data_IF_130321073913
#
_entry.id   IF_130321073913
#
_cell.length_a   1.000
_cell.length_b   1.000
_cell.length_c   1.000
_cell.angle_alpha   90.00
_cell.angle_beta   90.00
_cell.angle_gamma   90.00
#
_symmetry.space_group_name_H-M   'P 1'
#
loop_
_entity.id
_entity.type
_entity.pdbx_description
1 polymer ?
#
# COMPACT_ATOMS: atom_id res chain seq x y z
N UNK A 1 -4.88 44.58 -30.11
CA UNK A 1 -4.91 44.96 -28.83
C UNK A 1 -3.04 44.56 -28.52
N UNK A 2 -1.84 45.31 -28.79
CA UNK A 2 -0.77 45.10 -28.58
C UNK A 2 -0.14 44.66 -27.14
N UNK A 3 0.31 43.20 -26.75
CA UNK A 3 0.81 42.67 -26.02
C UNK A 3 1.84 44.10 -25.40
N UNK A 4 2.18 44.37 -24.55
CA UNK A 4 3.23 45.19 -24.02
C UNK A 4 4.02 44.35 -23.14
N UNK A 5 4.67 43.72 -23.73
CA UNK A 5 5.72 42.90 -22.97
C UNK A 5 6.87 44.15 -22.09
N UNK A 6 6.95 44.02 -20.99
CA UNK A 6 7.74 44.48 -20.02
C UNK A 6 9.24 44.21 -20.61
N UNK A 7 10.30 44.89 -20.52
CA UNK A 7 11.81 44.86 -21.12
C UNK A 7 12.21 44.18 -19.93
N UNK A 8 11.71 44.46 -18.62
CA UNK A 8 12.79 43.90 -17.48
C UNK A 8 12.92 42.26 -17.52
N UNK A 9 12.36 41.22 -18.14
CA UNK A 9 12.62 39.80 -18.04
C UNK A 9 13.20 39.45 -19.39
N UNK A 10 14.38 39.27 -19.64
CA UNK A 10 15.15 38.36 -20.38
C UNK A 10 16.41 37.48 -19.36
N UNK A 11 16.59 36.75 -18.68
CA UNK A 11 17.74 35.92 -18.29
C UNK A 11 17.82 34.79 -19.62
N UNK A 12 19.10 34.38 -20.29
CA UNK A 12 19.53 33.74 -20.82
C UNK A 12 19.50 32.25 -20.06
N UNK A 13 18.60 31.52 -20.38
CA UNK A 13 18.80 29.75 -19.99
C UNK A 13 19.19 28.84 -20.73
N UNK A 14 19.99 28.04 -20.47
CA UNK A 14 20.77 27.06 -21.72
C UNK A 14 19.75 25.94 -21.40
N UNK A 15 19.19 26.06 -22.67
CA UNK A 15 18.01 24.39 -22.85
C UNK A 15 18.92 23.78 -23.67
N UNK A 16 19.16 22.14 -23.14
CA UNK A 16 19.41 21.74 -24.29
C UNK A 16 18.60 20.56 -25.14
N UNK A 17 18.68 20.96 -26.53
CA UNK A 17 17.72 20.46 -27.47
C UNK A 17 17.96 18.89 -27.16
N UNK A 18 17.23 18.33 -27.41
CA UNK A 18 16.94 16.84 -28.12
C UNK A 18 18.29 16.29 -29.05
N UNK A 19 18.72 16.74 -29.66
CA UNK A 19 19.79 17.16 -30.45
C UNK A 19 21.03 17.55 -29.59
N UNK A 20 21.37 17.82 -28.14
CA UNK A 20 22.67 18.00 -28.26
C UNK A 20 23.34 19.30 -28.10
N UNK A 21 22.15 20.60 -29.20
CA UNK A 21 22.92 21.48 -28.90
C UNK A 21 22.40 22.55 -28.01
N UNK A 22 23.00 23.58 -27.64
CA UNK A 22 23.14 24.21 -26.49
C UNK A 22 22.40 25.47 -27.08
N UNK A 23 20.77 25.78 -27.03
CA UNK A 23 20.17 27.35 -27.52
C UNK A 23 20.01 27.69 -26.39
N UNK A 24 20.03 29.20 -26.08
CA UNK A 24 20.44 30.44 -26.00
C UNK A 24 18.42 30.84 -25.93
N UNK A 25 17.63 30.71 -24.82
CA UNK A 25 16.11 31.37 -25.02
C UNK A 25 16.17 32.32 -23.79
N UNK A 26 15.49 33.15 -24.18
CA UNK A 26 14.55 34.60 -23.01
C UNK A 26 13.66 33.38 -21.90
N UNK A 27 14.05 33.37 -20.66
CA UNK A 27 13.44 32.95 -19.68
C UNK A 27 12.38 33.94 -19.07
N UNK A 28 11.02 34.12 -19.25
CA UNK A 28 10.30 34.64 -18.94
C UNK A 28 9.54 33.99 -17.85
N UNK A 29 9.06 34.69 -16.80
CA UNK A 29 8.54 34.01 -15.18
C UNK A 29 7.45 34.02 -15.84
N UNK A 30 6.61 32.52 -15.68
CA UNK A 30 5.39 32.11 -15.94
C UNK A 30 4.94 31.68 -14.57
N UNK A 31 3.93 32.53 -13.68
CA UNK A 31 3.20 32.17 -12.50
C UNK A 31 2.35 31.05 -12.59
N UNK A 32 2.11 30.57 -13.70
CA UNK A 32 1.00 29.58 -13.71
C UNK A 32 2.09 27.99 -13.89
N UNK A 33 2.85 28.34 -14.79
CA UNK A 33 3.98 27.40 -14.51
C UNK A 33 4.54 27.08 -13.76
N UNK A 34 5.11 27.66 -12.59
CA UNK A 34 5.92 27.43 -11.31
C UNK A 34 4.77 26.93 -10.45
N UNK A 35 3.20 27.35 -10.45
CA UNK A 35 2.35 26.69 -9.95
C UNK A 35 1.84 25.51 -10.07
N UNK A 36 1.94 25.08 -11.11
CA UNK A 36 1.66 24.28 -11.54
C UNK A 36 2.90 23.06 -11.04
N UNK A 37 4.14 23.62 -11.05
CA UNK A 37 5.70 22.53 -10.75
C UNK A 37 5.75 22.06 -9.72
N UNK A 38 4.98 23.62 -8.26
CA UNK A 38 5.19 23.30 -6.83
C UNK A 38 3.98 22.24 -6.74
N UNK A 39 2.75 22.31 -7.09
CA UNK A 39 2.00 20.96 -7.20
C UNK A 39 2.51 19.88 -7.39
N UNK A 40 2.91 19.80 -8.45
CA UNK A 40 3.55 18.33 -8.65
C UNK A 40 4.36 17.98 -7.72
N UNK A 41 5.48 18.97 -7.41
CA UNK A 41 6.32 18.51 -6.08
C UNK A 41 6.02 17.90 -5.31
N UNK A 42 4.60 18.78 -4.62
CA UNK A 42 3.70 18.06 -3.48
C UNK A 42 2.97 16.90 -3.85
N UNK A 43 2.74 16.68 -4.87
CA UNK A 43 2.41 15.17 -5.15
C UNK A 43 3.48 14.47 -4.91
N UNK A 44 4.63 14.49 -6.13
CA UNK A 44 5.52 13.56 -5.99
C UNK A 44 6.30 13.50 -4.85
N UNK A 45 6.84 14.03 -3.78
CA UNK A 45 6.73 14.42 -2.45
C UNK A 45 5.80 13.86 -1.09
N UNK A 46 4.87 14.17 -1.40
CA UNK A 46 3.79 13.65 -0.40
C UNK A 46 3.68 14.51 0.55
N UNK A 47 4.15 15.99 0.13
CA UNK A 47 4.33 17.20 1.05
C UNK A 47 2.84 17.25 1.59
N UNK A 48 2.62 18.06 3.20
CA UNK A 48 1.45 18.56 3.25
C UNK A 48 1.46 19.82 2.60
N UNK A 49 -0.19 20.17 2.18
CA UNK A 49 -0.32 20.91 1.08
C UNK A 49 0.06 22.66 1.98
N UNK A 50 0.01 22.02 3.51
CA UNK A 50 0.16 23.83 4.10
C UNK A 50 1.68 24.25 4.21
N UNK A 51 2.83 23.39 3.58
CA UNK A 51 4.22 23.62 3.42
C UNK A 51 4.12 25.08 2.81
N UNK A 52 3.36 25.33 1.62
CA UNK A 52 3.49 26.57 1.18
C UNK A 52 2.83 27.69 1.72
N UNK A 53 2.46 27.48 3.28
CA UNK A 53 2.02 28.80 3.94
C UNK A 53 3.25 28.73 5.23
N UNK A 54 4.19 28.07 5.20
CA UNK A 54 4.95 27.91 5.85
C UNK A 54 6.46 29.06 5.50
N UNK A 55 6.34 29.93 6.89
CA UNK A 55 7.47 30.79 6.66
C UNK A 55 8.65 30.89 6.10
N UNK A 56 9.32 29.79 6.56
CA UNK A 56 10.54 29.20 5.57
C UNK A 56 10.25 29.12 4.28
N UNK A 57 9.23 28.57 4.06
CA UNK A 57 9.09 28.32 2.17
C UNK A 57 8.83 29.73 2.07
N UNK A 58 8.40 30.69 2.53
CA UNK A 58 7.76 31.54 1.75
C UNK A 58 9.38 32.50 1.66
N UNK A 59 9.90 32.93 2.42
CA UNK A 59 11.49 33.58 2.60
C UNK A 59 12.24 32.66 1.81
N UNK A 60 12.60 31.20 1.59
CA UNK A 60 13.27 31.04 0.46
C UNK A 60 12.87 31.55 -0.64
N UNK A 61 11.46 30.94 -1.23
CA UNK A 61 10.74 31.29 -2.40
C UNK A 61 10.97 33.04 -2.49
N UNK A 62 10.54 33.49 -1.69
CA UNK A 62 11.19 34.93 -2.21
C UNK A 62 12.48 35.25 -2.92
N UNK A 63 13.30 34.64 -1.86
CA UNK A 63 15.13 34.68 -2.09
C UNK A 63 15.32 33.81 -3.60
N UNK A 64 14.84 33.21 -3.82
CA UNK A 64 15.01 32.50 -5.49
C UNK A 64 14.16 33.32 -6.61
N UNK A 65 13.52 33.75 -6.40
CA UNK A 65 12.16 34.46 -7.30
C UNK A 65 11.21 35.85 -6.58
N UNK A 66 11.41 36.63 -6.63
CA UNK A 66 10.67 37.95 -5.91
C UNK A 66 9.80 37.97 -6.35
N UNK A 67 9.50 37.74 -7.65
CA UNK A 67 7.88 38.35 -8.49
C UNK A 67 7.24 36.64 -7.76
N UNK A 68 7.43 35.75 -7.57
CA UNK A 68 6.56 34.31 -7.21
C UNK A 68 5.97 34.83 -5.67
N UNK A 69 4.74 34.75 -5.91
CA UNK A 69 3.78 35.02 -4.53
C UNK A 69 3.70 33.67 -4.28
N UNK A 70 3.39 33.77 -2.84
CA UNK A 70 2.79 32.50 -2.13
C UNK A 70 1.53 32.33 -2.30
N UNK A 71 0.93 30.94 -2.44
CA UNK A 71 -0.20 30.65 -2.22
C UNK A 71 -0.82 29.95 -1.22
N UNK A 72 -1.79 29.80 -1.40
CA UNK A 72 -2.29 28.91 0.29
C UNK A 72 -2.62 28.27 -0.07
N UNK A 73 -2.63 26.91 1.11
CA UNK A 73 -3.20 25.47 0.90
C UNK A 73 -4.62 25.13 -0.24
N UNK A 74 -5.47 26.09 -0.18
CA UNK A 74 -6.77 25.81 -0.85
C UNK A 74 -6.23 26.05 -2.19
N UNK A 75 -5.20 27.53 -2.70
CA UNK A 75 -5.19 27.46 -4.21
C UNK A 75 -4.66 26.42 -4.15
N UNK A 76 -3.67 26.18 -3.72
CA UNK A 76 -2.80 24.96 -4.12
C UNK A 76 -3.51 23.29 -4.20
N UNK A 77 -3.90 23.10 -3.58
CA UNK A 77 -5.60 22.29 -3.83
C UNK A 77 -6.01 22.07 -4.78
N UNK A 78 -6.74 23.25 -4.95
CA UNK A 78 -7.50 23.33 -6.52
C UNK A 78 -6.57 23.37 -7.95
N UNK A 79 -4.82 23.19 -7.54
CA UNK A 79 -4.01 23.18 -8.81
C UNK A 79 -3.94 21.87 -8.86
N UNK A 80 -3.90 20.48 -7.64
CA UNK A 80 -3.67 19.52 -7.34
C UNK A 80 -4.96 18.54 -8.25
N UNK A 81 -6.13 19.36 -8.14
CA UNK A 81 -7.39 18.99 -8.58
C UNK A 81 -7.62 19.52 -10.15
N UNK A 82 -7.31 20.15 -10.63
CA UNK A 82 -6.86 20.44 -12.08
C UNK A 82 -5.75 19.44 -12.50
N UNK A 83 -4.91 19.11 -12.23
CA UNK A 83 -4.23 18.01 -12.63
C UNK A 83 -4.33 16.98 -12.41
N UNK A 84 -5.46 16.24 -11.34
CA UNK A 84 -6.36 15.01 -11.26
C UNK A 84 -7.18 15.13 -12.50
N UNK A 85 -7.80 16.31 -13.29
CA UNK A 85 -9.03 15.94 -13.82
C UNK A 85 -8.51 15.73 -15.18
N UNK A 86 -7.47 16.80 -15.60
CA UNK A 86 -6.33 16.34 -17.02
C UNK A 86 -5.81 14.92 -16.77
N UNK A 87 -5.47 14.45 -15.99
CA UNK A 87 -4.86 12.75 -16.07
C UNK A 87 -5.76 12.05 -15.65
N UNK A 88 -7.48 12.28 -15.40
CA UNK A 88 -8.22 11.36 -15.39
C UNK A 88 -8.85 11.26 -16.92
N UNK A 89 -8.60 12.66 -17.29
CA UNK A 89 -8.74 12.44 -19.27
C UNK A 89 -8.39 11.80 -19.91
N UNK A 90 -7.04 11.86 -19.63
CA UNK A 90 -5.74 11.18 -20.48
C UNK A 90 -6.15 9.62 -20.06
N UNK A 91 -6.24 9.29 -18.72
CA UNK A 91 -6.13 8.05 -18.49
C UNK A 91 -7.35 7.11 -18.75
N UNK A 92 -8.48 7.64 -18.51
CA UNK A 92 -9.77 7.46 -19.44
C UNK A 92 -9.62 7.20 -21.32
N UNK A 93 -8.91 7.79 -21.84
CA UNK A 93 -8.33 7.75 -23.03
C UNK A 93 -7.44 6.54 -23.41
N UNK A 94 -6.52 6.35 -22.51
CA UNK A 94 -5.68 5.37 -22.86
C UNK A 94 -6.54 4.03 -21.98
N UNK A 95 -7.11 3.78 -21.79
CA UNK A 95 -8.18 2.84 -21.05
C UNK A 95 -9.39 2.59 -22.50
N UNK A 96 -9.88 3.87 -23.05
CA UNK A 96 -10.71 3.88 -24.31
C UNK A 96 -9.62 3.20 -25.85
N UNK A 97 -8.68 3.55 -25.68
CA UNK A 97 -7.86 3.40 -27.04
C UNK A 97 -7.47 1.40 -26.77
N UNK A 98 -7.30 1.15 -25.42
CA UNK A 98 -6.80 -0.16 -25.03
C UNK A 98 -7.39 -1.11 -25.27
N UNK A 99 -7.06 -2.07 -26.21
CA UNK A 99 -7.96 -2.75 -26.89
C UNK A 99 -8.05 -4.38 -25.95
N UNK A 100 -7.19 -4.12 -25.15
CA UNK A 100 -7.48 -5.59 -23.61
C UNK A 100 -8.58 -5.41 -23.06
N UNK A 101 -9.09 -6.06 -22.22
CA UNK A 101 -10.30 -6.26 -21.24
C UNK A 101 -9.11 -5.62 -19.95
N UNK A 102 -9.67 -5.04 -18.87
CA UNK A 102 -9.53 -5.03 -17.77
C UNK A 102 -9.96 -6.09 -16.31
N UNK A 103 -9.19 -5.83 -15.91
CA UNK A 103 -9.65 -6.41 -14.51
C UNK A 103 -9.30 -5.37 -13.36
N UNK A 104 -9.99 -5.49 -11.96
CA UNK A 104 -10.06 -4.43 -10.94
C UNK A 104 -10.09 -5.24 -9.91
N UNK A 105 -8.93 -4.24 -8.85
CA UNK A 105 -9.01 -4.93 -7.39
C UNK A 105 -9.56 -3.83 -6.84
N UNK A 106 -10.44 -4.06 -5.65
CA UNK A 106 -10.80 -3.31 -4.84
C UNK A 106 -10.65 -3.88 -3.61
N UNK A 107 -10.18 -2.75 -2.73
CA UNK A 107 -10.07 -3.16 -0.54
C UNK A 107 -10.73 -2.00 -0.27
N UNK A 108 -11.42 -2.20 1.04
CA UNK A 108 -12.15 -1.81 1.58
C UNK A 108 -11.31 -2.00 3.16
N UNK A 109 -11.12 -0.86 3.68
CA UNK A 109 -10.87 -0.84 5.35
C UNK A 109 -11.76 0.53 6.40
N UNK A 110 -11.39 0.23 7.22
CA UNK A 110 -11.92 1.19 8.27
C UNK A 110 -10.47 1.76 8.79
N UNK A 111 -10.47 3.43 8.26
CA UNK A 111 -8.94 4.16 9.22
C UNK A 111 -8.96 3.35 10.81
N UNK A 112 -8.20 3.34 11.65
CA UNK A 112 -7.53 3.33 12.63
C UNK A 112 -8.39 4.46 13.71
N UNK A 113 -7.81 5.81 13.08
CA UNK A 113 -7.67 6.77 13.57
C UNK A 113 -9.22 7.66 13.69
N UNK A 114 -9.79 7.56 12.45
CA UNK A 114 -10.49 8.49 11.73
C UNK A 114 -11.50 7.60 11.77
N UNK A 115 -12.12 6.14 12.34
CA UNK A 115 -13.12 5.32 11.84
C UNK A 115 -14.12 5.67 11.12
N UNK A 116 -13.28 5.80 9.70
CA UNK A 116 -13.79 6.32 8.69
C UNK A 116 -13.64 4.92 7.39
N UNK A 117 -14.59 4.22 6.69
CA UNK A 117 -14.98 3.26 5.98
C UNK A 117 -13.99 3.86 4.77
N UNK A 118 -13.01 3.42 3.70
CA UNK A 118 -12.37 3.53 2.56
C UNK A 118 -12.07 2.85 1.90
N UNK A 119 -12.42 2.94 0.69
CA UNK A 119 -12.30 1.90 -0.46
C UNK A 119 -11.73 2.43 -1.66
N UNK A 120 -10.66 1.82 -2.24
CA UNK A 120 -9.95 1.86 -3.14
C UNK A 120 -10.01 0.83 -4.29
N UNK A 121 -10.30 1.39 -5.79
CA UNK A 121 -10.35 0.99 -6.96
C UNK A 121 -9.90 0.86 -7.66
N UNK A 122 -8.55 0.08 -8.20
CA UNK A 122 -7.36 -0.07 -8.70
C UNK A 122 -7.94 -0.67 -10.11
N UNK A 123 -7.62 -0.21 -11.52
CA UNK A 123 -7.62 -1.10 -12.72
C UNK A 123 -6.18 -1.40 -12.85
N UNK A 124 -6.52 -2.40 -13.60
CA UNK A 124 -5.05 -3.39 -14.31
C UNK A 124 -5.41 -3.86 -15.19
N UNK A 125 -4.67 -3.61 -16.60
CA UNK A 125 -4.50 -4.02 -18.03
C UNK A 125 -3.10 -4.18 -18.57
N UNK A 126 -3.42 -5.07 -19.84
CA UNK A 126 -2.03 -5.32 -20.57
C UNK A 126 -2.00 -3.91 -21.37
N UNK A 127 -1.11 -3.18 -22.01
CA UNK A 127 -0.97 -2.52 -22.93
C UNK A 127 -0.38 -3.05 -24.07
N UNK A 128 -0.73 -1.86 -25.60
CA UNK A 128 -0.16 -2.65 -26.75
C UNK A 128 1.35 -2.85 -26.48
N UNK A 129 1.72 -2.59 -25.69
CA UNK A 129 3.56 -3.03 -25.44
C UNK A 129 3.65 -4.04 -24.41
N UNK A 130 2.35 -4.71 -24.47
CA UNK A 130 2.49 -5.76 -23.95
C UNK A 130 3.08 -5.98 -22.05
N UNK A 131 3.29 -4.66 -21.80
CA UNK A 131 3.32 -4.24 -20.27
C UNK A 131 2.13 -4.23 -19.01
N UNK A 132 2.20 -5.06 -18.58
CA UNK A 132 1.30 -4.75 -17.51
C UNK A 132 1.58 -2.93 -16.58
N UNK A 133 -0.32 -2.97 -16.81
CA UNK A 133 -0.43 -1.52 -15.97
C UNK A 133 -1.04 -1.57 -15.03
N UNK A 134 -1.08 -0.66 -14.00
CA UNK A 134 -1.91 -0.95 -12.83
C UNK A 134 -2.06 0.63 -12.17
N UNK A 135 -3.30 1.24 -12.04
CA UNK A 135 -3.41 2.82 -12.03
C UNK A 135 -4.81 2.63 -10.88
N UNK A 136 -4.61 3.51 -9.65
CA UNK A 136 -5.97 3.69 -9.07
C UNK A 136 -7.09 4.53 -9.32
N UNK A 137 -7.73 4.22 -9.97
CA UNK A 137 -8.73 5.20 -10.26
C UNK A 137 -10.08 5.82 -9.10
N UNK A 138 -10.17 5.20 -8.13
CA UNK A 138 -10.48 5.81 -7.25
C UNK A 138 -9.97 5.30 -5.85
N UNK A 139 -10.05 6.61 -4.80
CA UNK A 139 -10.13 6.38 -3.31
C UNK A 139 -11.55 7.20 -2.35
N UNK A 140 -12.11 6.11 -2.52
CA UNK A 140 -13.77 6.55 -2.22
C UNK A 140 -13.51 6.87 -0.29
N UNK A 141 -14.25 7.63 0.21
CA UNK A 141 -14.98 7.94 1.38
C UNK A 141 -16.21 6.96 1.38
N UNK A 142 -16.53 5.87 2.30
CA UNK A 142 -17.72 5.38 2.10
C UNK A 142 -18.36 5.31 3.52
N UNK A 143 -19.30 6.47 3.99
CA UNK A 143 -20.25 6.43 4.99
C UNK A 143 -20.79 5.36 5.65
N UNK A 144 -20.58 4.97 6.84
CA UNK A 144 -21.75 3.52 7.12
C UNK A 144 -23.14 4.01 6.86
N UNK A 145 -23.46 3.10 6.64
CA UNK A 145 -23.63 1.78 6.90
C UNK A 145 -22.86 1.06 5.54
N UNK A 146 -21.76 -0.23 5.98
CA UNK A 146 -21.22 -0.90 5.01
C UNK A 146 -21.16 -2.00 4.68
N UNK A 147 -22.92 -2.07 4.20
CA UNK A 147 -23.59 -2.76 3.27
C UNK A 147 -23.32 -3.29 2.10
N UNK A 148 -24.00 -4.51 1.30
CA UNK A 148 -23.84 -4.96 0.38
C UNK A 148 -24.01 -3.91 -0.86
N UNK A 149 -24.88 -3.18 -0.31
CA UNK A 149 -26.02 -2.23 -1.54
C UNK A 149 -24.78 -1.14 -1.96
N UNK A 150 -24.56 -0.38 -0.79
CA UNK A 150 -24.16 0.60 -0.74
C UNK A 150 -22.55 0.40 -1.45
N UNK A 151 -21.92 -0.84 -0.64
CA UNK A 151 -20.35 -0.55 -1.46
C UNK A 151 -20.34 -1.29 -3.73
N UNK A 152 -21.98 -1.36 -3.27
CA UNK A 152 -22.34 -2.32 -4.93
C UNK A 152 -22.39 -0.74 -5.60
N UNK A 153 -23.18 0.24 -5.12
CA UNK A 153 -23.00 1.63 -5.79
C UNK A 153 -22.34 2.11 -5.78
N UNK A 154 -21.18 2.33 -4.75
CA UNK A 154 -20.13 3.38 -4.68
C UNK A 154 -18.89 2.36 -5.86
N UNK A 155 -19.00 1.12 -6.00
CA UNK A 155 -18.35 0.85 -7.26
C UNK A 155 -18.86 0.53 -8.00
N UNK A 156 -19.82 0.78 -8.83
CA UNK A 156 -20.89 0.87 -9.71
C UNK A 156 -20.58 2.47 -10.09
N UNK A 157 -20.37 3.23 -9.59
CA UNK A 157 -20.56 4.87 -9.35
C UNK A 157 -19.14 5.04 -10.14
N UNK A 158 -18.41 4.39 -9.63
CA UNK A 158 -16.81 4.24 -10.15
C UNK A 158 -16.74 3.40 -11.79
N UNK A 159 -17.26 2.50 -11.86
CA UNK A 159 -17.47 1.91 -13.19
C UNK A 159 -18.00 2.77 -14.29
N UNK A 160 -18.66 2.84 -14.25
CA UNK A 160 -19.47 4.29 -14.91
C UNK A 160 -19.13 6.07 -14.65
N UNK A 161 -18.43 6.40 -14.15
CA UNK A 161 -17.37 7.85 -14.10
C UNK A 161 -16.19 7.68 -14.57
N UNK A 162 -15.69 6.46 -15.00
CA UNK A 162 -14.58 6.09 -15.49
C UNK A 162 -14.87 5.25 -17.07
N UNK A 163 -15.81 5.02 -17.36
CA UNK A 163 -16.81 4.59 -18.62
C UNK A 163 -16.12 3.04 -19.12
N UNK A 164 -16.15 2.41 -17.62
CA UNK A 164 -15.19 1.06 -18.14
C UNK A 164 -16.11 -0.23 -17.86
N UNK A 165 -17.49 -0.21 -17.63
CA UNK A 165 -18.14 -1.50 -16.72
C UNK A 165 -18.28 -2.50 -18.64
N UNK A 166 -17.92 -1.82 -19.88
CA UNK A 166 -18.22 -2.96 -20.71
C UNK A 166 -16.89 -3.45 -21.47
N UNK A 167 -15.72 -3.28 -20.39
CA UNK A 167 -14.56 -3.36 -21.01
C UNK A 167 -13.98 -4.36 -19.77
N UNK A 168 -14.70 -4.94 -18.82
CA UNK A 168 -14.12 -5.82 -17.25
C UNK A 168 -14.12 -6.94 -17.94
N UNK A 169 -13.07 -8.00 -17.34
CA UNK A 169 -13.05 -9.06 -17.66
C UNK A 169 -13.38 -9.98 -16.04
N UNK A 170 -12.51 -9.18 -15.18
CA UNK A 170 -12.94 -9.30 -13.29
C UNK A 170 -12.40 -8.66 -12.54
N UNK A 171 -13.25 -9.08 -11.30
CA UNK A 171 -12.84 -7.93 -9.85
C UNK A 171 -12.66 -9.18 -9.12
N UNK A 172 -11.45 -8.40 -8.26
CA UNK A 172 -10.68 -9.25 -7.53
C UNK A 172 -11.53 -8.63 -6.06
N UNK A 173 -11.55 -9.25 -4.83
CA UNK A 173 -11.89 -8.65 -3.62
C UNK A 173 -11.99 -9.65 -2.45
N UNK A 174 -11.44 -9.16 -1.28
CA UNK A 174 -11.07 -9.75 -0.36
C UNK A 174 -12.44 -10.86 0.17
N UNK A 175 -12.06 -11.91 0.89
CA UNK A 175 -13.21 -12.81 1.08
C UNK A 175 -14.38 -12.72 2.27
N UNK A 176 -15.00 -11.05 2.94
CA UNK A 176 -15.64 -10.63 3.22
C UNK A 176 -17.31 -10.84 3.17
N UNK A 177 -17.80 -11.24 4.13
CA UNK A 177 -19.15 -11.93 3.84
C UNK A 177 -20.01 -10.92 2.67
N UNK A 178 -19.86 -9.08 3.09
CA UNK A 178 -20.35 -7.85 2.51
C UNK A 178 -19.95 -8.18 1.21
N UNK A 179 -19.27 -8.31 0.62
CA UNK A 179 -18.38 -8.70 -0.80
C UNK A 179 -18.55 -9.91 -1.74
N UNK A 180 -19.21 -11.02 -1.09
CA UNK A 180 -19.95 -11.91 -1.82
C UNK A 180 -21.13 -11.86 -1.75
N UNK A 181 -21.79 -10.76 -0.87
CA UNK A 181 -22.98 -10.56 -1.33
C UNK A 181 -23.38 -8.81 -2.56
N UNK A 182 -21.92 -8.70 -2.35
CA UNK A 182 -22.32 -7.24 -3.37
C UNK A 182 -22.23 -7.68 -4.85
N UNK A 183 -21.32 -8.77 -5.30
CA UNK A 183 -20.64 -9.71 -6.47
C UNK A 183 -21.78 -9.18 -7.26
N UNK A 184 -22.83 -10.47 -7.11
CA UNK A 184 -24.42 -10.22 -7.19
C UNK A 184 -25.15 -9.65 -7.93
N UNK A 185 -25.38 -8.70 -6.88
CA UNK A 185 -26.04 -7.45 -7.29
C UNK A 185 -25.05 -6.21 -8.46
N UNK A 186 -23.89 -6.21 -8.17
CA UNK A 186 -22.81 -5.76 -9.31
C UNK A 186 -23.27 -6.77 -10.83
N UNK A 187 -23.11 -7.61 -10.50
CA UNK A 187 -23.02 -8.38 -12.36
C UNK A 187 -25.10 -8.35 -12.70
N UNK A 188 -25.52 -8.07 -12.03
CA UNK A 188 -27.05 -7.77 -12.28
C UNK A 188 -27.55 -5.98 -13.11
N UNK A 189 -26.15 -5.03 -12.46
CA UNK A 189 -26.11 -4.08 -13.18
C UNK A 189 -25.25 -3.90 -14.03
N UNK A 190 -24.71 -4.93 -14.42
CA UNK A 190 -23.91 -4.91 -15.68
C UNK A 190 -24.46 -5.89 -16.94
N UNK A 191 -23.94 -5.41 -18.21
CA UNK A 191 -24.63 -6.23 -19.27
C UNK A 191 -23.81 -7.50 -19.18
N UNK A 192 -24.33 -8.85 -19.06
CA UNK A 192 -23.67 -10.32 -19.18
C UNK A 192 -22.68 -10.05 -20.07
N UNK A 193 -23.46 -9.95 -21.60
CA UNK A 193 -22.79 -9.93 -23.24
C UNK A 193 -21.72 -9.63 -22.85
N UNK A 194 -21.20 -8.66 -22.54
CA UNK A 194 -19.93 -7.70 -22.41
C UNK A 194 -18.92 -8.50 -21.72
N UNK A 195 -19.26 -9.40 -20.46
CA UNK A 195 -18.62 -10.00 -19.64
C UNK A 195 -17.70 -11.74 -19.93
N UNK A 196 -16.51 -11.49 -20.09
CA UNK A 196 -15.58 -13.05 -20.27
C UNK A 196 -16.93 -14.25 -19.44
N UNK A 197 -17.16 -15.36 -20.67
CA UNK A 197 -17.99 -16.36 -20.33
C UNK A 197 -19.40 -15.81 -19.60
N UNK A 198 -19.66 -14.91 -20.05
CA UNK A 198 -21.24 -14.30 -19.37
C UNK A 198 -21.31 -13.90 -17.95
N UNK A 199 -19.77 -13.39 -17.67
CA UNK A 199 -19.72 -13.06 -16.42
C UNK A 199 -18.98 -14.35 -15.40
N UNK A 200 -19.11 -15.61 -15.72
CA UNK A 200 -18.61 -16.78 -15.19
C UNK A 200 -17.56 -16.89 -14.14
N UNK A 201 -16.80 -16.46 -14.77
CA UNK A 201 -15.08 -15.82 -14.29
C UNK A 201 -15.00 -14.39 -13.91
N UNK A 202 -16.49 -13.79 -13.29
CA UNK A 202 -16.46 -12.29 -12.68
C UNK A 202 -15.68 -11.89 -11.57
N UNK A 203 -15.79 -13.29 -10.79
CA UNK A 203 -15.36 -12.81 -9.42
C UNK A 203 -13.88 -13.46 -8.98
N UNK A 204 -12.97 -13.52 -8.79
CA UNK A 204 -11.97 -13.46 -8.21
C UNK A 204 -11.89 -13.03 -6.27
N UNK A 205 -11.26 -14.60 -5.83
CA UNK A 205 -11.02 -13.93 -4.22
C UNK A 205 -9.75 -13.68 -4.34
N UNK A 206 -9.75 -12.63 -3.23
CA UNK A 206 -8.35 -12.38 -3.35
C UNK A 206 -7.27 -13.61 -2.51
N UNK A 207 -6.17 -14.08 -3.07
CA UNK A 207 -5.74 -15.36 -2.72
C UNK A 207 -4.94 -15.11 -1.34
N UNK A 208 -4.13 -13.52 -1.21
CA UNK A 208 -3.54 -13.30 -0.36
C UNK A 208 -4.04 -13.44 1.10
N UNK A 209 -5.51 -13.42 0.67
CA UNK A 209 -6.27 -13.06 1.76
C UNK A 209 -6.90 -14.71 2.46
N UNK A 210 -7.00 -15.81 1.17
CA UNK A 210 -7.57 -16.88 1.61
C UNK A 210 -5.87 -17.70 2.34
N UNK A 211 -4.46 -17.46 2.02
CA UNK A 211 -3.57 -18.20 2.90
C UNK A 211 -3.59 -17.16 4.14
N UNK A 212 -4.05 -15.84 3.98
CA UNK A 212 -4.07 -15.69 5.47
C UNK A 212 -5.07 -15.94 6.65
N UNK A 213 -6.26 -16.54 6.09
CA UNK A 213 -7.66 -17.22 6.28
C UNK A 213 -6.81 -18.67 7.08
N UNK A 214 -6.19 -19.21 6.29
CA UNK A 214 -5.90 -21.01 6.35
C UNK A 214 -4.62 -20.49 7.21
N UNK A 215 -3.69 -19.81 7.82
CA UNK A 215 -2.43 -19.84 8.50
C UNK A 215 -3.53 -19.27 9.66
N UNK A 216 -4.48 -18.37 9.84
CA UNK A 216 -4.81 -17.89 10.99
C UNK A 216 -5.76 -19.32 11.92
N UNK A 217 -6.24 -19.88 10.98
CA UNK A 217 -6.84 -21.45 11.12
C UNK A 217 -6.08 -22.24 11.99
N UNK A 218 -4.76 -22.43 11.18
CA UNK A 218 -3.78 -23.07 11.85
C UNK A 218 -3.40 -22.68 13.75
N UNK A 219 -2.86 -21.16 13.38
CA UNK A 219 -2.41 -20.50 14.62
C UNK A 219 -3.05 -20.54 15.59
N UNK A 220 -4.66 -20.45 15.31
CA UNK A 220 -5.83 -20.80 16.50
C UNK A 220 -5.67 -21.97 17.47
N UNK A 221 -4.79 -23.14 16.22
CA UNK A 221 -4.92 -24.29 17.27
C UNK A 221 -3.77 -24.55 18.03
N UNK A 222 -2.79 -23.52 17.32
CA UNK A 222 -1.39 -23.95 17.97
C UNK A 222 -1.01 -22.24 18.88
N UNK A 223 -2.00 -22.12 19.46
CA UNK A 223 -1.71 -20.49 19.38
C UNK A 223 -1.08 -20.23 21.46
N UNK A 224 -1.85 -21.38 21.52
CA UNK A 224 -1.12 -21.27 23.45
C UNK A 224 0.73 -21.99 23.28
N UNK A 225 1.44 -22.42 22.46
CA UNK A 225 2.21 -23.16 22.31
C UNK A 225 3.39 -22.02 22.25
N UNK A 226 3.05 -20.80 22.12
CA UNK A 226 3.70 -19.76 21.87
C UNK A 226 3.37 -18.22 22.66
N UNK A 227 2.37 -18.52 23.68
CA UNK A 227 2.13 -17.23 24.01
C UNK A 227 3.43 -17.07 25.12
N UNK A 228 4.23 -17.72 26.13
CA UNK A 228 4.82 -17.59 26.31
C UNK A 228 6.02 -16.58 26.11
N UNK A 229 6.44 -16.44 24.51
CA UNK A 229 6.81 -15.61 24.34
C UNK A 229 6.88 -14.60 23.85
N UNK A 230 5.06 -14.72 23.14
CA UNK A 230 4.32 -13.13 23.20
C UNK A 230 4.51 -12.56 24.33
N UNK A 231 3.94 -13.51 25.23
CA UNK A 231 3.93 -12.67 26.92
C UNK A 231 5.52 -12.49 26.96
N UNK A 232 6.76 -12.68 26.59
CA UNK A 232 7.78 -12.53 27.00
C UNK A 232 8.08 -11.01 26.42
N UNK A 233 7.98 -11.05 24.69
CA UNK A 233 8.31 -9.89 23.97
C UNK A 233 7.16 -9.03 24.40
N UNK A 234 6.33 -9.02 24.66
CA UNK A 234 5.64 -7.55 25.04
C UNK A 234 5.73 -7.11 26.27
N UNK A 235 6.50 -8.20 27.01
CA UNK A 235 7.49 -7.53 28.49
C UNK A 235 8.83 -6.24 28.14
N UNK A 236 9.01 -6.96 27.21
CA UNK A 236 10.41 -6.49 26.84
C UNK A 236 10.19 -4.85 26.07
N UNK A 237 9.33 -5.13 25.20
CA UNK A 237 9.12 -3.93 24.09
C UNK A 237 8.16 -3.07 25.41
N UNK A 238 6.96 -3.11 25.97
CA UNK A 238 6.34 -2.18 27.18
C UNK A 238 6.79 -0.94 27.54
N UNK A 239 7.93 -1.10 27.93
CA UNK A 239 8.76 0.62 28.27
C UNK A 239 10.41 0.74 27.46
N UNK A 240 10.66 2.23 27.15
CA UNK A 240 11.47 1.89 26.73
C UNK A 240 12.90 1.86 28.17
N UNK A 241 12.56 2.02 28.91
CA UNK A 241 13.88 1.21 30.05
C UNK A 241 14.06 -0.34 29.32
N UNK A 242 13.10 -0.95 29.57
CA UNK A 242 13.06 -2.57 29.20
C UNK A 242 13.69 -2.46 27.77
N UNK A 243 13.43 -2.04 26.77
CA UNK A 243 14.19 -1.99 25.39
C UNK A 243 15.46 -1.54 25.52
N UNK A 244 15.60 -0.73 25.82
CA UNK A 244 17.15 -0.36 26.12
C UNK A 244 18.22 -1.59 26.94
N UNK A 245 17.37 -1.79 27.80
CA UNK A 245 18.03 -3.26 28.91
C UNK A 245 18.07 -4.21 27.84
N UNK A 246 16.99 -4.71 27.52
CA UNK A 246 16.99 -5.78 26.34
C UNK A 246 18.38 -5.46 25.28
N UNK A 247 18.82 -4.27 24.91
CA UNK A 247 19.45 -3.97 24.17
C UNK A 247 21.08 -3.86 24.44
N UNK A 248 21.24 -3.44 25.64
CA UNK A 248 22.19 -3.44 26.23
C UNK A 248 22.73 -5.26 26.60
N UNK A 249 21.58 -6.07 26.79
CA UNK A 249 22.34 -6.99 27.37
C UNK A 249 22.41 -8.16 26.04
N UNK A 250 21.62 -8.30 24.82
CA UNK A 250 22.61 -8.46 23.57
C UNK A 250 24.10 -7.99 23.22
N UNK A 251 24.18 -6.60 23.45
CA UNK A 251 25.51 -6.26 23.51
C UNK A 251 26.34 -6.69 24.18
N UNK A 252 26.17 -7.22 25.41
CA UNK A 252 26.72 -8.01 26.73
C UNK A 252 27.35 -9.28 26.15
N UNK A 253 26.33 -10.16 25.14
CA UNK A 253 26.47 -11.34 24.97
C UNK A 253 27.42 -11.40 23.53
N UNK A 254 27.57 -9.87 22.91
CA UNK A 254 27.81 -10.13 21.55
C UNK A 254 27.02 -10.49 20.82
N UNK A 255 25.77 -10.80 20.68
CA UNK A 255 24.90 -10.81 19.84
C UNK A 255 24.67 -9.18 19.49
N UNK A 256 24.35 -8.96 17.70
CA UNK A 256 24.27 -7.76 17.05
C UNK A 256 22.39 -7.76 17.10
N UNK A 257 22.37 -6.46 17.35
CA UNK A 257 21.03 -5.92 17.33
C UNK A 257 20.68 -5.22 16.57
N UNK A 258 20.20 -6.28 15.41
CA UNK A 258 20.15 -5.90 14.30
C UNK A 258 18.34 -5.51 14.06
N UNK A 259 18.14 -5.61 14.35
CA UNK A 259 16.45 -5.93 14.23
C UNK A 259 15.48 -5.54 15.65
N UNK A 260 15.18 -4.71 16.26
CA UNK A 260 13.96 -4.66 17.31
C UNK A 260 12.80 -5.56 17.65
N UNK A 261 12.89 -5.81 18.68
CA UNK A 261 11.48 -6.77 19.14
C UNK A 261 10.51 -6.42 18.56
N UNK A 262 9.45 -7.19 18.15
CA UNK A 262 8.45 -6.42 17.84
C UNK A 262 6.93 -7.47 18.08
N UNK A 263 6.22 -7.22 18.91
CA UNK A 263 4.80 -8.00 19.41
C UNK A 263 3.98 -8.11 18.05
N UNK A 264 3.46 -9.12 18.23
CA UNK A 264 2.76 -9.61 17.05
C UNK A 264 1.19 -8.67 17.28
N UNK A 265 -0.12 -8.53 15.84
CA UNK A 265 -1.02 -8.47 15.47
C UNK A 265 -1.74 -9.41 15.68
N UNK A 266 -2.66 -9.83 16.60
CA UNK A 266 -3.11 -10.91 16.40
C UNK A 266 -4.38 -11.00 14.75
N UNK A 267 -4.52 -9.72 14.47
CA UNK A 267 -5.08 -9.97 13.10
C UNK A 267 -4.48 -10.07 11.95
N UNK A 268 -3.15 -9.92 11.88
CA UNK A 268 -1.94 -10.47 10.78
C UNK A 268 -1.01 -11.36 11.18
N UNK A 269 -1.04 -12.41 10.51
CA UNK A 269 -0.68 -13.81 10.64
C UNK A 269 1.31 -13.50 10.41
N UNK A 270 1.55 -12.10 9.68
CA UNK A 270 3.01 -11.61 9.16
C UNK A 270 3.54 -11.52 10.07
N UNK A 271 2.42 -10.96 11.15
CA UNK A 271 3.34 -10.11 12.24
C UNK A 271 3.78 -11.40 13.46
N UNK A 272 3.38 -12.14 13.38
CA UNK A 272 3.57 -13.69 14.41
C UNK A 272 4.78 -14.17 13.59
N UNK A 273 4.58 -14.59 12.72
CA UNK A 273 6.19 -14.84 11.63
C UNK A 273 7.22 -13.78 12.27
N UNK A 274 7.35 -12.52 11.99
CA UNK A 274 8.19 -11.77 12.90
C UNK A 274 8.77 -11.67 13.93
N UNK A 275 7.80 -11.60 14.81
CA UNK A 275 7.88 -11.93 15.93
C UNK A 275 8.74 -12.98 16.66
N UNK A 276 7.83 -14.00 16.10
CA UNK A 276 8.64 -15.65 16.39
C UNK A 276 10.34 -15.61 15.69
N UNK A 277 10.57 -15.38 14.34
CA UNK A 277 12.13 -14.52 13.88
C UNK A 277 12.98 -13.84 14.38
N UNK A 278 12.49 -13.20 14.94
CA UNK A 278 13.39 -11.95 15.74
C UNK A 278 13.84 -12.76 17.07
N UNK A 279 12.39 -13.35 17.73
CA UNK A 279 12.42 -13.51 19.53
C UNK A 279 13.69 -14.89 18.90
N UNK A 280 13.44 -15.43 18.29
CA UNK A 280 14.76 -16.78 18.13
C UNK A 280 15.81 -15.78 17.78
N UNK A 281 16.54 -15.00 17.14
CA UNK A 281 17.20 -14.04 16.92
C UNK A 281 18.07 -13.96 18.74
N UNK A 282 17.00 -13.66 19.14
CA UNK A 282 18.17 -13.36 20.95
C UNK A 282 17.64 -14.25 22.14
N UNK A 283 17.50 -15.63 21.49
CA UNK A 283 17.13 -16.28 22.50
C UNK A 283 17.88 -16.70 23.77
N UNK A 284 18.92 -16.09 23.75
CA UNK A 284 20.21 -16.35 25.07
C UNK A 284 20.03 -14.75 25.44
N UNK A 285 19.99 -13.91 24.72
CA UNK A 285 19.04 -12.84 25.80
C UNK A 285 18.25 -13.05 26.78
N UNK A 286 16.85 -13.50 25.97
CA UNK A 286 15.65 -13.73 27.28
C UNK A 286 16.34 -14.61 28.36
N UNK A 287 16.95 -15.44 27.85
CA UNK A 287 17.64 -16.82 29.03
C UNK A 287 18.45 -15.97 29.97
N UNK A 288 19.52 -15.10 29.53
CA UNK A 288 20.35 -14.16 30.10
C UNK A 288 19.62 -13.55 31.06
N UNK A 289 17.56 -12.74 31.11
CA UNK A 289 17.27 -11.87 31.30
C UNK A 289 16.51 -12.70 32.34
N UNK A 290 15.99 -13.68 32.18
CA UNK A 290 15.47 -14.57 33.07
C UNK A 290 15.80 -14.73 34.35
N UNK A 291 17.40 -15.07 34.10
CA UNK A 291 18.32 -15.04 35.54
C UNK A 291 18.57 -13.38 36.77
N UNK A 292 18.82 -12.43 35.47
CA UNK A 292 19.42 -11.54 35.73
C UNK A 292 18.13 -10.86 36.33
N UNK A 293 16.95 -10.56 36.12
CA UNK A 293 15.72 -9.75 36.12
C UNK A 293 14.46 -10.23 36.95
N UNK A 294 14.85 -10.15 38.63
CA UNK A 294 13.94 -10.70 39.44
C UNK A 294 12.39 -10.01 38.94
N UNK A 295 12.06 -9.20 38.49
CA UNK A 295 10.54 -8.68 37.90
C UNK A 295 9.96 -9.40 36.79
N UNK A 296 11.15 -9.99 35.93
CA UNK A 296 10.68 -10.82 34.77
C UNK A 296 10.24 -12.48 35.09
N UNK A 297 9.46 -12.29 35.09
CA UNK A 297 8.60 -13.80 35.55
C UNK A 297 8.76 -15.13 35.03
N UNK A 298 8.81 -14.65 33.36
CA UNK A 298 8.01 -15.27 32.82
C UNK A 298 9.22 -16.60 32.30
N UNK A 299 8.70 -17.58 32.54
CA UNK A 299 9.89 -18.39 31.76
C UNK A 299 9.46 -19.20 30.71
N UNK A 300 10.61 -19.05 29.71
CA UNK A 300 10.41 -19.84 28.32
C UNK A 300 10.88 -21.13 28.28
N UNK A 301 10.04 -22.13 27.97
CA UNK A 301 11.28 -23.47 28.25
C UNK A 301 11.16 -24.25 26.80
N UNK A 302 12.73 -24.52 26.78
CA UNK A 302 13.23 -25.57 25.67
C UNK A 302 12.30 -25.75 24.50
N UNK A 303 10.89 -26.60 25.28
CA UNK A 303 9.97 -26.56 24.09
C UNK A 303 9.50 -25.64 23.17
N UNK A 304 8.61 -24.62 24.04
CA UNK A 304 8.70 -23.18 23.35
C UNK A 304 9.49 -22.79 22.45
N UNK A 305 10.75 -22.96 22.29
CA UNK A 305 11.63 -22.50 21.45
C UNK A 305 11.65 -23.41 20.58
N UNK A 306 11.72 -24.54 20.01
CA UNK A 306 11.62 -25.86 19.56
C UNK A 306 10.63 -25.52 18.62
N UNK A 307 8.89 -25.14 19.40
CA UNK A 307 8.12 -25.07 18.52
C UNK A 307 7.71 -23.41 18.05
N UNK A 308 8.52 -22.53 18.44
CA UNK A 308 8.66 -21.31 17.33
C UNK A 308 9.64 -21.78 16.48
N UNK A 309 10.81 -22.29 16.36
CA UNK A 309 11.56 -22.84 15.27
C UNK A 309 10.39 -23.81 13.89
N UNK A 310 9.85 -24.20 14.42
CA UNK A 310 9.50 -25.05 13.58
C UNK A 310 8.19 -23.87 13.20
N UNK A 311 7.63 -23.34 13.53
CA UNK A 311 6.84 -22.44 13.10
C UNK A 311 6.90 -21.53 12.78
N UNK A 312 8.27 -20.71 12.64
CA UNK A 312 8.92 -19.76 11.83
C UNK A 312 9.65 -20.36 10.79
N UNK A 313 10.06 -21.69 10.39
CA UNK A 313 10.09 -22.49 9.06
C UNK A 313 8.77 -22.50 8.77
N UNK A 314 7.62 -23.24 8.84
CA UNK A 314 6.81 -23.11 8.56
C UNK A 314 6.22 -21.88 7.72
N UNK A 315 6.01 -20.77 8.65
CA UNK A 315 5.10 -19.19 8.52
C UNK A 315 6.28 -18.72 7.13
N UNK A 316 7.34 -19.26 7.19
CA UNK A 316 8.12 -18.39 6.13
C UNK A 316 7.76 -18.50 4.98
N UNK A 317 7.53 -20.14 4.49
CA UNK A 317 6.68 -20.40 3.03
C UNK A 317 5.32 -19.73 2.80
N UNK A 318 4.88 -19.52 3.98
CA UNK A 318 3.86 -18.82 3.66
C UNK A 318 3.85 -17.51 3.01
N UNK A 319 5.00 -16.91 4.15
CA UNK A 319 4.97 -15.72 3.95
C UNK A 319 5.76 -14.75 2.43
N UNK A 320 6.84 -15.64 1.75
CA UNK A 320 7.24 -15.72 0.72
C UNK A 320 6.28 -15.99 -0.80
N UNK A 321 5.39 -16.98 0.09
CA UNK A 321 4.20 -17.08 -1.22
C UNK A 321 3.61 -15.97 -1.11
N UNK A 322 3.21 -15.40 0.00
CA UNK A 322 2.15 -14.40 0.20
C UNK A 322 2.64 -12.42 -0.22
N UNK A 323 4.15 -12.65 -0.36
CA UNK A 323 4.94 -11.79 -0.97
C UNK A 323 5.00 -11.88 -2.72
N UNK A 324 5.42 -12.88 -3.08
CA UNK A 324 4.77 -13.10 -4.66
C UNK A 324 3.08 -12.88 -4.56
N UNK A 325 2.26 -12.99 -4.33
CA UNK A 325 0.99 -12.56 -4.71
C UNK A 325 0.47 -11.37 -4.29
N UNK A 326 1.51 -10.41 -3.51
CA UNK A 326 1.18 -9.20 -3.42
C UNK A 326 1.79 -8.06 -4.45
N UNK A 327 2.90 -8.76 -5.66
CA UNK A 327 3.56 -8.46 -6.26
C UNK A 327 2.48 -7.54 -7.18
N UNK A 328 3.14 -6.18 -8.19
CA UNK A 328 1.91 -4.81 -8.61
C UNK A 328 2.80 -4.77 -10.49
N UNK A 329 4.08 -5.68 -10.41
CA UNK A 329 5.18 -5.56 -11.41
C UNK A 329 4.78 -6.42 -12.12
N UNK A 330 4.35 -7.68 -12.76
CA UNK A 330 4.17 -9.06 -12.49
C UNK A 330 2.64 -9.76 -12.21
N UNK A 331 2.17 -10.57 -13.87
CA UNK A 331 1.12 -11.39 -13.59
C UNK A 331 1.25 -12.44 -12.02
N UNK A 332 0.31 -12.50 -11.34
CA UNK A 332 0.15 -12.59 -10.02
C UNK A 332 -1.25 -14.33 -10.16
N UNK A 333 -1.61 -14.50 -11.28
CA UNK A 333 -2.87 -14.81 -10.67
C UNK A 333 -2.27 -16.49 -11.41
N UNK A 334 -1.46 -16.69 -12.48
CA UNK A 334 -1.08 -18.03 -13.14
C UNK A 334 0.24 -18.30 -12.07
N UNK A 335 0.89 -17.95 -10.89
CA UNK A 335 1.66 -18.39 -10.09
C UNK A 335 0.77 -19.38 -8.51
N UNK A 336 -0.60 -18.69 -8.60
CA UNK A 336 -1.65 -19.04 -7.63
C UNK A 336 -1.15 -20.72 -6.99
N UNK A 337 -1.91 -21.41 -8.15
CA UNK A 337 -1.90 -23.05 -8.03
C UNK A 337 -0.98 -23.85 -7.51
N UNK A 338 0.53 -23.16 -8.43
CA UNK A 338 1.58 -23.74 -8.23
C UNK A 338 2.07 -23.86 -6.48
N UNK A 339 2.07 -22.18 -6.06
CA UNK A 339 2.54 -22.01 -4.81
C UNK A 339 1.75 -22.93 -3.80
N UNK A 340 0.33 -22.90 -3.73
CA UNK A 340 -0.69 -24.04 -2.82
C UNK A 340 -0.28 -25.39 -3.43
N UNK A 341 0.44 -25.63 -4.33
CA UNK A 341 0.79 -27.20 -3.98
C UNK A 341 2.10 -27.01 -3.35
N UNK A 342 3.05 -26.22 -3.64
CA UNK A 342 4.18 -26.05 -2.86
C UNK A 342 3.66 -26.35 -1.47
N UNK A 343 3.13 -25.37 -0.84
CA UNK A 343 3.15 -25.79 0.50
C UNK A 343 1.86 -26.44 0.93
N UNK A 344 0.56 -27.11 0.12
CA UNK A 344 0.34 -28.15 0.77
C UNK A 344 1.78 -29.63 0.78
N UNK A 345 2.65 -29.61 -0.33
CA UNK A 345 3.49 -30.37 0.08
C UNK A 345 4.34 -30.61 1.07
N UNK A 346 4.99 -29.30 1.53
CA UNK A 346 5.64 -28.32 2.49
C UNK A 346 5.08 -29.26 3.96
N UNK A 347 3.82 -29.36 3.66
CA UNK A 347 3.18 -29.77 5.26
C UNK A 347 2.59 -30.76 5.27
N UNK A 348 2.78 -31.65 3.99
CA UNK A 348 2.77 -33.18 4.21
C UNK A 348 3.89 -33.99 4.13
N UNK A 349 5.04 -33.14 4.07
CA UNK A 349 6.59 -33.76 4.33
C UNK A 349 6.98 -33.81 5.74
#
# INVERSE_FOLDING_TARGET
MRKQNDIRQYTLTNNKTKDGKDTLEPYTFDLIVVRRKLAEMIILHEYPLRMVEHNGFKEYSATLQPLFKPVSRNTIKRHIMQIYDVEKEKTISVLEANRSRISITTGMWTSSHQKKGFMAVTVHFIDDSWAMQSRILRFIYVPCPHTAETLCEALNDCLMDWNIDRKLSSITVDNCSTNKQMIPSLLEKLNNSDLILNGTLFHMRCCAHILNLIVKDGLDVIGEGIERIRSSVLYWVATPKRIEKFEDTARQLNIPYSKRLVLDCPTRWNSTYFMLTIALLYKDVFARLSVREKQYKIEILGTDWRLAAILQDNLKLFYEVTEMFSGTKYPTTNVFFLHVCDIRLSLSD
#
